data_IF_366062814382
#
_entry.id   IF_366062814382
#
_cell.length_a   1.000
_cell.length_b   1.000
_cell.length_c   1.000
_cell.angle_alpha   90.00
_cell.angle_beta   90.00
_cell.angle_gamma   90.00
#
_symmetry.space_group_name_H-M   'P 1'
#
loop_
_entity.id
_entity.type
_entity.pdbx_description
1 polymer ?
#
# COMPACT_ATOMS: atom_id res chain seq x y z
N UNK A 1 -15.13 -0.19 -2.97
CA UNK A 1 -14.02 0.31 -2.60
C UNK A 1 -13.96 1.69 -3.59
N UNK A 2 -13.68 2.80 -2.76
CA UNK A 2 -14.04 3.90 -3.31
C UNK A 2 -12.40 3.92 -3.91
N UNK A 3 -11.94 4.65 -5.28
CA UNK A 3 -10.83 5.23 -5.37
C UNK A 3 -11.10 6.35 -6.16
N UNK A 4 -9.71 7.03 -6.43
CA UNK A 4 -9.55 7.94 -7.63
C UNK A 4 -9.25 7.84 -8.79
N UNK A 5 -9.47 8.56 -10.07
CA UNK A 5 -9.00 8.17 -11.12
C UNK A 5 -7.40 7.59 -11.06
N UNK A 6 -6.84 8.61 -10.84
CA UNK A 6 -5.20 8.64 -10.30
C UNK A 6 -5.10 7.08 -10.12
N UNK A 7 -5.63 6.28 -9.26
CA UNK A 7 -5.20 4.82 -8.41
C UNK A 7 -5.54 3.93 -9.16
N UNK A 8 -6.81 4.26 -10.16
CA UNK A 8 -7.20 3.29 -11.51
C UNK A 8 -6.23 3.37 -12.79
N UNK A 9 -5.83 4.59 -13.06
CA UNK A 9 -4.78 4.73 -13.91
C UNK A 9 -3.44 3.73 -13.71
N UNK A 10 -3.02 3.88 -12.38
CA UNK A 10 -1.54 3.24 -11.82
C UNK A 10 -2.08 1.90 -11.33
N UNK A 11 -2.84 1.20 -11.39
CA UNK A 11 -3.47 0.13 -11.33
C UNK A 11 -3.48 -0.35 -12.92
N UNK A 12 -3.27 -0.33 -13.97
CA UNK A 12 -3.50 -0.09 -15.14
C UNK A 12 -2.03 -0.18 -15.14
N UNK A 13 -1.20 0.49 -14.84
CA UNK A 13 0.49 0.63 -15.15
C UNK A 13 0.86 -0.26 -14.30
N UNK A 14 0.53 -1.07 -13.30
CA UNK A 14 0.96 -2.07 -12.42
C UNK A 14 0.39 -2.82 -12.55
N UNK A 15 -0.30 -4.19 -13.24
CA UNK A 15 -0.68 -5.25 -13.51
C UNK A 15 -0.82 -6.34 -12.60
N UNK A 16 0.16 -6.01 -12.31
CA UNK A 16 1.05 -7.25 -10.93
C UNK A 16 0.45 -7.09 -10.14
N UNK A 17 -0.29 -5.81 -9.17
CA UNK A 17 -0.74 -5.45 -8.25
C UNK A 17 -2.50 -5.49 -8.37
N UNK A 18 -2.94 -6.44 -7.57
CA UNK A 18 -4.11 -6.90 -7.31
C UNK A 18 -4.82 -5.97 -6.25
N UNK A 19 -6.67 -5.59 -6.59
CA UNK A 19 -7.48 -4.97 -5.38
C UNK A 19 -7.76 -5.65 -4.60
N UNK A 20 -7.98 -6.78 -4.00
CA UNK A 20 -8.10 -7.70 -3.02
C UNK A 20 -6.78 -7.04 -2.18
N UNK A 21 -5.31 -7.16 -3.24
CA UNK A 21 -4.28 -6.97 -2.41
C UNK A 21 -4.76 -5.61 -1.08
N UNK A 22 -4.50 -4.40 -2.08
CA UNK A 22 -4.87 -2.94 -1.53
C UNK A 22 -5.95 -2.95 -0.36
N UNK A 23 -7.41 -3.77 -0.83
CA UNK A 23 -7.74 -3.82 0.40
C UNK A 23 -6.95 -4.48 2.07
N UNK A 24 -6.83 -6.05 1.88
CA UNK A 24 -5.85 -6.50 2.50
C UNK A 24 -5.08 -5.16 3.62
N UNK A 25 -4.22 -4.96 3.04
CA UNK A 25 -3.15 -3.92 3.12
C UNK A 25 -4.35 -2.80 4.20
N UNK A 26 -4.72 -2.12 3.77
CA UNK A 26 -6.26 -1.43 4.48
C UNK A 26 -6.45 -1.60 5.78
N UNK A 27 -6.97 -3.17 5.48
CA UNK A 27 -7.73 -3.41 6.57
C UNK A 27 -6.79 -3.78 8.18
N UNK A 28 -5.47 -4.44 7.49
CA UNK A 28 -4.98 -5.60 8.73
C UNK A 28 -3.61 -4.28 7.74
N UNK A 29 -3.04 -3.47 8.03
CA UNK A 29 -1.49 -2.90 8.17
C UNK A 29 -0.61 -3.33 9.30
N UNK A 30 0.74 -3.98 8.50
CA UNK A 30 1.96 -3.81 9.64
C UNK A 30 2.24 -2.25 9.94
N UNK A 31 2.37 -1.26 9.16
CA UNK A 31 2.48 -0.04 9.87
C UNK A 31 1.52 1.27 9.05
N UNK A 32 0.86 2.01 9.85
CA UNK A 32 0.11 3.08 8.97
C UNK A 32 1.13 4.07 9.69
N UNK A 33 1.36 5.62 8.48
CA UNK A 33 1.32 6.74 8.60
C UNK A 33 1.01 7.61 7.97
N UNK A 34 0.60 8.58 8.52
CA UNK A 34 -0.04 9.70 8.27
C UNK A 34 1.35 11.24 7.23
N UNK A 35 1.04 11.05 6.25
CA UNK A 35 1.84 12.45 5.49
C UNK A 35 1.13 13.68 6.15
N UNK A 36 2.50 14.60 5.81
CA UNK A 36 2.46 15.81 5.68
C UNK A 36 0.96 16.21 5.03
N UNK A 37 1.34 16.03 3.87
CA UNK A 37 -0.32 16.39 3.10
C UNK A 37 -1.55 15.91 3.47
N UNK A 38 -1.75 14.61 4.56
CA UNK A 38 -2.92 14.41 4.69
C UNK A 38 -3.13 13.06 4.59
N UNK A 39 -2.38 13.00 3.09
CA UNK A 39 -2.90 11.18 2.94
C UNK A 39 -2.05 10.06 3.98
N UNK A 40 -2.80 8.71 4.08
CA UNK A 40 -2.25 7.82 5.00
C UNK A 40 -1.93 6.92 4.32
N UNK A 41 -0.66 6.51 4.57
CA UNK A 41 0.02 5.38 3.91
C UNK A 41 0.30 4.38 4.82
N UNK A 42 0.06 2.92 4.28
CA UNK A 42 -0.03 2.12 4.74
C UNK A 42 0.93 0.32 4.30
N UNK A 43 1.15 0.05 5.19
CA UNK A 43 2.68 -1.33 4.41
C UNK A 43 1.75 -2.27 4.97
N UNK A 44 2.06 -3.35 4.03
CA UNK A 44 2.03 -4.97 4.53
C UNK A 44 2.74 -5.98 3.78
N UNK A 45 2.77 -7.44 4.06
CA UNK A 45 3.54 -8.13 3.36
C UNK A 45 2.14 -8.87 2.35
N UNK A 46 2.54 -9.14 1.01
CA UNK A 46 1.98 -10.10 0.35
C UNK A 46 2.78 -11.27 -0.01
N UNK A 47 2.18 -12.23 0.76
CA UNK A 47 2.77 -13.81 0.92
C UNK A 47 3.12 -14.25 -0.81
N UNK A 48 1.77 -14.24 -1.71
CA UNK A 48 1.10 -14.51 -2.94
C UNK A 48 2.40 -14.09 -3.64
N UNK A 49 2.92 -13.03 -3.66
CA UNK A 49 3.47 -11.94 -4.84
C UNK A 49 5.10 -12.33 -4.13
N UNK A 50 5.66 -13.47 -3.53
CA UNK A 50 7.20 -13.17 -3.05
C UNK A 50 7.62 -12.33 -2.06
N UNK A 51 6.46 -12.16 -0.73
CA UNK A 51 6.38 -11.66 0.38
C UNK A 51 6.94 -10.24 0.07
N UNK A 52 6.71 -9.81 -1.26
CA UNK A 52 7.07 -8.44 -1.24
C UNK A 52 5.78 -7.27 -0.22
N UNK A 53 6.22 -6.23 -0.34
CA UNK A 53 5.57 -5.25 0.99
C UNK A 53 5.17 -4.35 -0.12
N UNK A 54 3.42 -4.50 -0.17
CA UNK A 54 2.52 -3.41 -0.45
C UNK A 54 2.44 -2.10 0.04
N UNK A 55 3.00 -0.78 -0.51
CA UNK A 55 2.23 0.06 0.09
C UNK A 55 1.02 1.02 -0.43
N UNK A 56 0.03 0.99 -0.07
CA UNK A 56 -1.20 1.50 0.13
C UNK A 56 -1.45 3.03 0.63
N UNK A 57 -1.64 3.80 -0.58
CA UNK A 57 -1.85 5.36 0.43
C UNK A 57 -3.45 6.10 -0.19
N UNK A 58 -3.77 6.13 0.77
CA UNK A 58 -5.74 6.57 0.88
C UNK A 58 -5.54 7.94 0.81
N UNK A 59 -6.43 8.42 0.62
CA UNK A 59 -6.91 10.08 1.16
C UNK A 59 -7.03 9.85 2.73
N UNK A 60 -7.31 11.60 3.14
CA UNK A 60 -7.58 11.55 4.55
C UNK A 60 -8.80 10.89 4.68
N UNK A 61 -8.92 10.35 4.53
CA UNK A 61 -10.76 9.58 4.56
C UNK A 61 -10.25 8.42 5.26
N UNK A 62 -8.83 8.17 5.16
CA UNK A 62 -8.69 6.29 5.22
C UNK A 62 -9.27 5.44 4.48
N UNK A 63 -10.10 5.89 3.41
CA UNK A 63 -10.76 4.55 3.12
C UNK A 63 -11.03 4.79 1.35
N UNK A 64 -10.94 6.04 0.18
CA UNK A 64 -10.25 6.16 -0.70
C UNK A 64 -9.32 6.10 -1.25
N UNK A 65 -8.93 5.23 -1.96
CA UNK A 65 -7.92 4.88 -2.31
C UNK A 65 -6.78 5.82 -3.67
N UNK A 66 -5.54 6.29 -3.77
CA UNK A 66 -5.59 6.67 -4.17
C UNK A 66 -4.19 5.98 -5.35
N UNK A 67 -3.21 5.53 -4.25
CA UNK A 67 -2.33 5.10 -4.77
C UNK A 67 -1.55 3.60 -4.25
N UNK A 68 -0.77 2.67 -5.13
CA UNK A 68 -0.48 1.34 -4.52
C UNK A 68 0.86 1.20 -5.39
N UNK A 69 1.99 0.63 -4.53
CA UNK A 69 2.99 0.39 -5.12
C UNK A 69 4.05 -0.86 -4.50
N UNK A 70 4.68 -1.65 -4.92
CA UNK A 70 5.89 -2.36 -3.96
C UNK A 70 7.05 -1.48 -3.36
N UNK A 71 7.22 -1.50 -2.03
CA UNK A 71 8.05 -0.70 -1.21
C UNK A 71 8.98 -1.74 -1.31
N UNK A 72 10.17 -1.71 -1.53
CA UNK A 72 11.31 -2.01 -1.91
C UNK A 72 12.47 -1.90 -0.49
N UNK A 73 12.40 -0.80 -0.30
CA UNK A 73 13.12 -0.27 0.90
C UNK A 73 12.21 -0.41 2.05
N UNK A 74 10.88 -0.51 2.13
CA UNK A 74 10.38 -0.91 3.44
C UNK A 74 11.11 -2.31 3.47
N UNK A 75 10.40 -3.42 2.42
CA UNK A 75 10.78 -4.51 2.44
C UNK A 75 12.39 -4.87 3.34
N UNK A 76 13.25 -3.75 2.39
CA UNK A 76 14.54 -4.00 3.11
C UNK A 76 14.92 -3.77 4.40
N UNK A 77 14.21 -2.86 5.29
CA UNK A 77 14.28 -2.50 6.50
C UNK A 77 13.64 -3.40 7.58
N UNK A 78 12.51 -3.86 6.87
CA UNK A 78 11.83 -4.98 7.53
C UNK A 78 12.70 -6.45 7.94
N UNK A 79 13.10 -6.47 6.97
CA UNK A 79 14.39 -7.85 7.12
C UNK A 79 15.86 -7.59 7.43
N UNK A 80 16.04 -6.31 7.90
CA UNK A 80 16.83 -6.51 8.62
C UNK A 80 16.75 -5.53 10.32
N UNK A 81 15.42 -6.08 10.62
CA UNK A 81 14.85 -5.73 11.75
C UNK A 81 14.50 -3.97 12.05
N UNK A 82 14.42 -3.34 11.28
CA UNK A 82 14.65 -1.76 11.56
C UNK A 82 13.01 -1.67 11.27
N UNK A 83 12.20 -2.37 11.17
CA UNK A 83 10.46 -2.12 11.02
C UNK A 83 9.51 -3.31 11.97
N UNK A 84 8.50 -2.63 12.20
CA UNK A 84 7.68 -3.79 13.00
C UNK A 84 6.96 -4.47 11.88
#
# INVERSE_FOLDING_TARGET
>A
MKTTPYFEQKLLDRPEIRREWCERVVADPLKTVVQPNGRISRWAVIPEYGHRVLRVITLEDGKTFHNAYFDRNFRSRLQKGLEP
#
